data_IF_494281602755
#
_entry.id   IF_494281602755
#
_cell.length_a   1.000
_cell.length_b   1.000
_cell.length_c   1.000
_cell.angle_alpha   90.00
_cell.angle_beta   90.00
_cell.angle_gamma   90.00
#
_symmetry.space_group_name_H-M   'P 1'
#
loop_
_entity.id
_entity.type
_entity.pdbx_description
1 polymer ?
#
# COMPACT_ATOMS: atom_id res chain seq x y z
N UNK A 1 -24.11 -11.85 -5.37
CA UNK A 1 -22.70 -11.59 -6.30
C UNK A 1 -22.62 -10.68 -7.60
N UNK A 2 -21.60 -10.11 -7.77
CA UNK A 2 -21.90 -9.61 -9.17
C UNK A 2 -20.95 -9.92 -9.80
N UNK A 3 -21.54 -10.30 -11.03
CA UNK A 3 -20.71 -10.58 -12.45
C UNK A 3 -20.59 -9.05 -13.40
N UNK A 4 -19.26 -9.06 -13.60
CA UNK A 4 -18.93 -7.82 -14.50
C UNK A 4 -19.50 -8.07 -15.45
N UNK A 5 -20.50 -7.57 -16.08
CA UNK A 5 -20.92 -7.29 -17.91
C UNK A 5 -19.46 -6.77 -18.85
N UNK A 6 -19.52 -7.44 -19.77
CA UNK A 6 -18.28 -6.66 -21.08
C UNK A 6 -19.28 -5.85 -21.59
N UNK A 7 -19.08 -4.55 -21.74
CA UNK A 7 -19.97 -3.74 -22.39
C UNK A 7 -18.65 -3.45 -23.69
N UNK A 8 -19.31 -3.12 -25.06
CA UNK A 8 -18.38 -2.53 -25.91
C UNK A 8 -19.00 -1.16 -26.18
N UNK A 9 -17.64 -0.43 -26.47
CA UNK A 9 -18.02 1.07 -26.76
C UNK A 9 -16.66 1.58 -27.66
N UNK A 10 -16.94 2.46 -28.38
CA UNK A 10 -16.48 3.42 -28.94
C UNK A 10 -16.10 4.65 -28.83
N UNK A 11 -15.37 5.40 -28.01
CA UNK A 11 -15.16 6.35 -27.15
C UNK A 11 -15.12 7.35 -28.43
N UNK A 12 -14.34 7.74 -29.32
CA UNK A 12 -14.50 8.93 -30.46
C UNK A 12 -16.10 8.70 -31.30
N UNK A 13 -16.57 7.71 -31.19
CA UNK A 13 -17.93 7.90 -31.86
C UNK A 13 -19.23 7.97 -30.85
N UNK A 14 -18.63 7.86 -29.11
CA UNK A 14 -19.71 7.94 -28.29
C UNK A 14 -20.57 7.26 -28.12
N UNK A 15 -20.56 5.91 -28.93
CA UNK A 15 -21.18 4.71 -28.52
C UNK A 15 -20.92 3.55 -27.86
N UNK A 16 -21.75 2.81 -26.68
CA UNK A 16 -22.24 2.07 -25.87
C UNK A 16 -21.42 3.00 -24.57
N UNK A 17 -21.47 4.42 -24.58
CA UNK A 17 -21.11 4.87 -23.43
C UNK A 17 -22.20 5.09 -22.05
N UNK A 18 -23.77 5.39 -22.97
CA UNK A 18 -24.65 5.61 -21.93
C UNK A 18 -24.39 4.12 -21.23
N UNK A 19 -24.86 2.98 -21.94
CA UNK A 19 -24.91 1.95 -21.28
C UNK A 19 -23.86 1.20 -20.45
N UNK A 20 -22.73 1.87 -20.49
CA UNK A 20 -21.50 1.74 -19.45
C UNK A 20 -21.70 2.63 -18.30
N UNK A 21 -22.30 4.11 -18.91
CA UNK A 21 -22.78 4.76 -17.15
C UNK A 21 -23.67 3.96 -16.51
N UNK A 22 -24.95 3.27 -17.15
CA UNK A 22 -25.83 2.37 -16.69
C UNK A 22 -24.94 1.47 -15.74
N UNK A 23 -24.40 0.70 -16.51
CA UNK A 23 -23.62 -0.27 -15.78
C UNK A 23 -22.71 0.03 -14.45
N UNK A 24 -21.79 1.13 -14.60
CA UNK A 24 -21.50 1.65 -13.70
C UNK A 24 -22.42 2.13 -12.35
N UNK A 25 -23.79 2.46 -12.81
CA UNK A 25 -24.01 3.01 -11.74
C UNK A 25 -25.18 1.67 -11.18
N UNK A 26 -25.41 0.75 -11.80
CA UNK A 26 -25.95 -0.74 -11.18
C UNK A 26 -25.21 -1.36 -10.21
N UNK A 27 -23.56 -1.08 -10.48
CA UNK A 27 -22.42 -1.77 -9.46
C UNK A 27 -22.57 -0.60 -8.71
N UNK A 28 -22.84 0.56 -8.43
CA UNK A 28 -22.75 0.99 -7.30
C UNK A 28 -23.40 1.09 -6.05
N UNK A 29 -24.70 0.76 -6.81
CA UNK A 29 -26.66 0.51 -5.97
C UNK A 29 -26.02 -0.96 -5.48
N UNK A 30 -25.21 -2.10 -6.17
CA UNK A 30 -25.16 -3.19 -5.89
C UNK A 30 -23.98 -3.00 -4.48
N UNK A 31 -22.72 -2.23 -4.76
CA UNK A 31 -21.71 -2.31 -3.87
C UNK A 31 -22.43 -1.59 -2.49
N UNK A 32 -23.42 -0.98 -2.07
CA UNK A 32 -24.00 0.14 -1.04
C UNK A 32 -24.38 -0.79 -0.68
N UNK A 33 -25.97 -1.57 -1.43
CA UNK A 33 -26.88 -2.47 -0.98
C UNK A 33 -25.81 -3.51 -0.31
N UNK A 34 -25.34 -4.09 -0.96
CA UNK A 34 -24.59 -5.15 -0.48
C UNK A 34 -23.71 -5.08 0.96
N UNK A 35 -23.58 -4.28 1.03
CA UNK A 35 -21.92 -3.23 1.99
C UNK A 35 -20.73 -3.97 1.49
N UNK A 36 -20.73 -3.87 -0.05
CA UNK A 36 -19.25 -4.19 -0.46
C UNK A 36 -18.55 -2.88 -0.44
N UNK A 37 -19.43 -1.63 -0.76
CA UNK A 37 -18.88 -0.35 -0.36
C UNK A 37 -18.06 0.01 0.29
N UNK A 38 -18.56 -0.52 1.86
CA UNK A 38 -17.78 -0.08 3.04
C UNK A 38 -16.85 -1.21 3.03
N UNK A 39 -16.58 -2.15 2.61
CA UNK A 39 -15.67 -3.22 2.95
C UNK A 39 -14.45 -2.82 2.18
N UNK A 40 -14.92 -2.41 0.71
CA UNK A 40 -13.76 -2.07 -0.30
C UNK A 40 -13.15 -0.54 -0.04
N UNK A 41 -13.62 0.21 0.93
CA UNK A 41 -13.41 1.69 1.36
C UNK A 41 -12.92 1.07 2.69
N UNK A 42 -12.70 0.34 3.93
CA UNK A 42 -12.36 -0.24 4.66
C UNK A 42 -10.94 -0.88 4.38
N UNK A 43 -10.89 -1.57 3.39
CA UNK A 43 -9.66 -2.49 2.71
C UNK A 43 -8.46 -1.29 2.31
N UNK A 44 -8.69 0.02 1.07
CA UNK A 44 -8.76 0.96 0.57
C UNK A 44 -7.89 1.73 1.91
N UNK A 45 -8.67 1.95 2.95
CA UNK A 45 -8.00 2.61 4.50
C UNK A 45 -7.25 2.08 5.48
N UNK A 46 -6.88 0.72 5.29
CA UNK A 46 -6.15 -0.26 5.89
C UNK A 46 -4.65 0.32 4.98
N UNK A 47 -5.18 -0.03 3.57
CA UNK A 47 -3.39 -0.30 2.62
C UNK A 47 -2.82 1.38 2.97
N UNK A 48 -3.47 2.67 2.65
CA UNK A 48 -3.26 3.44 2.67
C UNK A 48 -2.38 3.95 3.95
N UNK A 49 -3.31 3.64 5.41
CA UNK A 49 -2.76 3.21 6.64
C UNK A 49 -1.20 2.76 7.15
N UNK A 50 -1.36 1.59 6.52
CA UNK A 50 0.25 0.78 6.54
C UNK A 50 1.04 1.41 5.66
N UNK A 51 1.08 1.96 4.41
CA UNK A 51 1.86 2.25 3.79
C UNK A 51 2.34 4.11 4.29
N UNK A 52 1.45 4.49 4.82
CA UNK A 52 1.68 5.99 5.66
C UNK A 52 2.48 5.46 7.05
N UNK A 53 2.65 4.66 7.54
CA UNK A 53 3.41 4.02 9.07
C UNK A 53 4.22 3.26 8.35
N UNK A 54 4.70 2.77 7.47
CA UNK A 54 6.08 2.55 6.86
C UNK A 54 7.00 3.29 6.74
N UNK A 55 6.27 4.03 5.59
CA UNK A 55 7.25 5.83 4.75
C UNK A 55 7.13 5.97 6.42
N UNK A 56 6.63 6.79 7.29
CA UNK A 56 6.75 7.49 8.44
C UNK A 56 7.85 7.34 9.57
N UNK A 57 7.96 5.52 9.50
CA UNK A 57 8.76 4.56 10.06
C UNK A 57 10.32 4.76 10.11
N UNK A 58 10.52 4.80 8.44
CA UNK A 58 11.41 5.08 7.48
C UNK A 58 12.25 6.13 7.86
N UNK A 59 11.18 7.29 7.53
CA UNK A 59 11.74 8.78 7.33
C UNK A 59 12.42 9.01 9.15
N UNK A 60 11.84 8.47 9.83
CA UNK A 60 11.71 8.67 11.34
C UNK A 60 13.55 8.03 11.45
N UNK A 61 13.72 7.21 11.29
CA UNK A 61 14.38 5.77 10.99
C UNK A 61 15.77 6.89 10.42
N UNK A 62 15.52 6.90 9.14
CA UNK A 62 16.84 8.15 8.15
C UNK A 62 17.45 9.13 8.90
N UNK A 63 16.19 9.79 9.84
CA UNK A 63 16.87 11.23 10.88
C UNK A 63 17.36 10.70 12.09
N UNK A 64 17.03 9.37 12.07
CA UNK A 64 17.93 8.81 13.94
C UNK A 64 19.29 8.40 13.29
N UNK A 65 19.44 7.75 12.34
CA UNK A 65 20.42 6.46 12.31
C UNK A 65 21.40 7.94 11.15
N UNK A 66 22.65 8.06 11.68
CA UNK A 66 24.01 8.66 10.67
C UNK A 66 24.01 7.83 9.31
N UNK A 67 24.21 8.25 8.50
CA UNK A 67 24.91 7.16 7.35
C UNK A 67 25.98 6.59 7.29
N UNK A 68 27.15 6.68 8.51
CA UNK A 68 28.00 6.03 8.98
C UNK A 68 27.91 4.73 9.17
N UNK A 69 26.50 4.76 10.56
CA UNK A 69 26.12 3.97 11.35
C UNK A 69 25.80 2.86 10.55
N UNK A 70 24.78 2.88 9.17
CA UNK A 70 24.02 2.29 8.36
C UNK A 70 24.96 1.80 7.72
N UNK A 71 26.19 2.32 7.09
CA UNK A 71 27.54 2.31 6.08
C UNK A 71 28.10 0.70 7.33
N UNK A 72 28.53 1.02 8.47
CA UNK A 72 29.68 -0.23 9.12
C UNK A 72 28.50 -1.09 9.45
N UNK A 73 27.07 -0.98 9.37
CA UNK A 73 26.18 -2.43 9.68
C UNK A 73 26.20 -3.16 8.41
N UNK A 74 26.03 -2.19 7.42
CA UNK A 74 25.73 -3.24 6.05
C UNK A 74 27.02 -3.99 5.80
N UNK A 75 28.59 -3.06 5.79
CA UNK A 75 30.02 -3.63 5.93
C UNK A 75 30.10 -4.99 7.25
N UNK A 76 29.27 -4.94 8.01
CA UNK A 76 29.68 -6.42 8.90
C UNK A 76 28.54 -7.03 8.58
N UNK A 77 27.39 -6.81 8.01
CA UNK A 77 26.70 -7.60 7.07
C UNK A 77 27.70 -8.55 6.10
N UNK A 78 28.11 -7.76 4.77
CA UNK A 78 28.52 -8.38 3.90
C UNK A 78 30.11 -9.15 4.49
N UNK A 79 30.66 -8.90 5.28
CA UNK A 79 31.91 -9.45 5.85
C UNK A 79 31.23 -10.83 6.92
N UNK A 80 29.82 -10.87 6.62
CA UNK A 80 29.33 -12.12 7.52
C UNK A 80 30.15 -11.62 9.12
N UNK A 81 29.58 -10.75 9.67
CA UNK A 81 30.24 -10.59 11.15
C UNK A 81 29.03 -10.87 12.12
N UNK A 82 27.88 -10.39 11.31
CA UNK A 82 26.48 -9.70 11.49
C UNK A 82 25.43 -10.97 10.98
N UNK A 83 24.08 -10.65 11.13
CA UNK A 83 22.82 -11.34 10.23
C UNK A 83 22.45 -10.05 10.27
N UNK A 84 21.71 -9.98 9.10
CA UNK A 84 20.74 -8.69 8.74
C UNK A 84 20.20 -8.59 10.04
N UNK A 85 19.57 -9.63 10.49
CA UNK A 85 18.42 -9.10 11.65
C UNK A 85 19.03 -8.80 13.44
N UNK A 86 20.43 -9.18 13.30
CA UNK A 86 21.56 -8.67 14.79
C UNK A 86 21.94 -7.05 14.02
N UNK A 87 21.93 -7.00 12.58
CA UNK A 87 22.21 -5.43 12.30
C UNK A 87 21.05 -4.73 12.68
N UNK A 88 19.83 -5.14 12.10
CA UNK A 88 18.69 -4.32 12.54
C UNK A 88 18.52 -3.77 14.53
N UNK A 89 18.41 -4.96 14.69
CA UNK A 89 18.75 -4.68 16.61
C UNK A 89 19.37 -3.51 16.75
N UNK A 90 20.95 -4.02 16.05
CA UNK A 90 21.90 -2.61 16.60
C UNK A 90 21.50 -1.44 15.91
N UNK A 91 20.79 -1.03 14.82
CA UNK A 91 20.37 0.37 13.95
C UNK A 91 19.35 0.53 15.07
N UNK A 92 17.97 -0.31 15.75
CA UNK A 92 16.98 -0.16 16.91
C UNK A 92 17.08 -0.27 17.91
N UNK A 93 17.85 -0.07 18.41
CA UNK A 93 17.94 -0.57 20.46
C UNK A 93 18.73 0.71 20.64
N UNK A 94 18.79 1.76 19.89
CA UNK A 94 18.81 2.80 20.43
C UNK A 94 17.72 3.58 20.99
N UNK A 95 16.51 3.22 20.98
CA UNK A 95 15.29 3.33 21.39
C UNK A 95 14.37 2.45 22.70
N UNK A 96 15.49 2.13 23.09
CA UNK A 96 14.79 1.43 24.41
C UNK A 96 15.08 2.36 25.79
N UNK A 97 14.95 3.73 25.65
CA UNK A 97 15.26 4.85 26.83
C UNK A 97 13.96 5.76 26.90
#
# INVERSE_FOLDING_TARGET
>A
MWIPPIQRTVSTEGKGIAELCESIARHVTHLTQSGGWAIRERNRLEVELDALIQETLINRFRREVSQGQYDDALESIVQRKISPWEAVKLLMNGRTK
#
